data_IF_191946839372
#
_entry.id   IF_191946839372
#
_cell.length_a   1.000
_cell.length_b   1.000
_cell.length_c   1.000
_cell.angle_alpha   90.00
_cell.angle_beta   90.00
_cell.angle_gamma   90.00
#
_symmetry.space_group_name_H-M   'P 1'
#
loop_
_entity.id
_entity.type
_entity.pdbx_description
1 polymer ?
#
# COMPACT_ATOMS: atom_id res chain seq x y z
N UNK A 1 20.84 2.58 21.36
CA UNK A 1 20.30 2.42 19.98
C UNK A 1 19.10 3.16 19.22
N UNK A 2 19.32 3.18 17.73
CA UNK A 2 18.71 4.91 17.75
C UNK A 2 16.99 4.37 17.77
N UNK A 3 16.46 5.54 17.62
CA UNK A 3 14.86 5.22 17.67
C UNK A 3 14.38 6.57 16.22
N UNK A 4 13.73 6.03 15.48
CA UNK A 4 12.93 6.68 14.50
C UNK A 4 11.93 7.11 14.45
N UNK A 5 11.16 8.53 14.01
CA UNK A 5 10.02 8.87 14.31
C UNK A 5 9.48 8.85 12.67
N UNK A 6 8.76 8.38 12.28
CA UNK A 6 7.77 8.61 10.95
C UNK A 6 7.12 10.20 11.05
N UNK A 7 7.40 10.72 9.73
CA UNK A 7 6.66 11.67 9.13
C UNK A 7 6.29 11.33 7.76
N UNK A 8 5.45 12.43 7.18
CA UNK A 8 5.08 11.84 5.98
C UNK A 8 5.46 13.00 5.17
N UNK A 9 5.10 12.84 3.41
CA UNK A 9 4.92 13.79 2.80
C UNK A 9 4.10 14.25 2.41
N UNK A 10 2.87 13.32 2.37
CA UNK A 10 1.77 14.33 2.55
C UNK A 10 0.83 13.36 3.66
N UNK A 11 0.63 13.58 4.55
CA UNK A 11 -0.14 12.47 5.41
C UNK A 11 -1.60 12.18 5.12
N UNK A 12 -2.05 13.03 4.82
CA UNK A 12 -3.93 12.77 4.66
C UNK A 12 -3.83 11.98 3.19
N UNK A 13 -3.12 12.05 2.27
CA UNK A 13 -3.02 11.17 1.52
C UNK A 13 -2.46 9.81 1.75
N UNK A 14 -1.79 9.39 2.40
CA UNK A 14 -0.35 8.10 3.19
C UNK A 14 -1.98 7.79 3.73
N UNK A 15 -3.01 8.28 4.58
CA UNK A 15 -3.34 7.44 5.63
C UNK A 15 -4.74 6.83 4.84
N UNK A 16 -5.02 7.81 3.54
CA UNK A 16 -5.70 7.33 2.82
C UNK A 16 -5.24 5.95 2.08
N UNK A 17 -4.16 5.70 1.57
CA UNK A 17 -3.76 4.46 1.05
C UNK A 17 -3.93 3.79 2.36
N UNK A 18 -3.20 3.90 3.56
CA UNK A 18 -3.22 2.83 4.34
C UNK A 18 -4.29 2.22 4.88
N UNK A 19 -5.79 3.10 4.56
CA UNK A 19 -7.04 2.23 5.00
C UNK A 19 -7.38 1.88 4.00
N UNK A 20 -7.15 2.12 2.68
CA UNK A 20 -7.24 1.14 1.43
C UNK A 20 -6.77 0.15 1.50
N UNK A 21 -5.28 0.06 2.17
CA UNK A 21 -4.76 -1.34 2.01
C UNK A 21 -5.09 -2.14 2.97
N UNK A 22 -5.84 -1.73 4.38
CA UNK A 22 -6.69 -2.18 5.35
C UNK A 22 -7.53 -2.79 4.77
N UNK A 23 -8.66 -2.13 4.14
CA UNK A 23 -9.92 -2.68 3.32
C UNK A 23 -9.79 -3.78 2.73
N UNK A 24 -8.93 -3.51 1.58
CA UNK A 24 -8.84 -4.25 0.24
C UNK A 24 -7.81 -5.17 0.15
N UNK A 25 -6.41 -5.33 1.20
CA UNK A 25 -5.17 -6.50 1.13
C UNK A 25 -4.80 -5.93 2.14
N UNK A 26 -5.50 -6.96 3.00
CA UNK A 26 -5.18 -7.00 4.96
C UNK A 26 -4.19 -7.84 4.55
N UNK A 27 -3.78 -8.39 4.15
CA UNK A 27 -1.86 -9.49 4.71
C UNK A 27 -0.75 -8.73 4.61
N UNK A 28 -1.01 -7.20 2.94
CA UNK A 28 -0.35 -6.13 3.10
C UNK A 28 -0.69 -5.37 4.11
N UNK A 29 -1.49 -5.23 4.63
CA UNK A 29 -1.30 -4.19 5.73
C UNK A 29 -1.07 -4.61 6.71
N UNK A 30 -1.62 -5.46 7.31
CA UNK A 30 -0.96 -6.35 8.75
C UNK A 30 0.55 -6.37 8.51
N UNK A 31 1.35 -7.01 7.82
CA UNK A 31 2.40 -6.82 7.72
C UNK A 31 3.16 -5.63 7.90
N UNK A 32 2.90 -4.39 7.29
CA UNK A 32 3.14 -3.39 7.31
C UNK A 32 3.06 -2.87 8.67
N UNK A 33 2.37 -2.96 9.16
CA UNK A 33 1.79 -2.17 10.60
C UNK A 33 2.46 -3.15 11.46
N UNK A 34 2.06 -4.44 11.80
CA UNK A 34 2.92 -4.98 13.01
C UNK A 34 4.31 -5.65 12.67
N UNK A 35 4.79 -5.62 11.46
CA UNK A 35 6.59 -6.25 11.50
C UNK A 35 7.26 -5.15 10.74
N UNK A 36 6.91 -4.40 9.74
CA UNK A 36 7.83 -2.94 8.71
C UNK A 36 8.11 -2.52 9.50
N UNK A 37 6.39 -1.67 11.00
CA UNK A 37 6.69 -0.37 10.77
C UNK A 37 7.40 -0.52 12.39
N UNK A 38 7.39 -1.61 13.22
CA UNK A 38 8.56 -1.38 14.32
C UNK A 38 9.74 -1.40 14.34
N UNK A 39 10.33 -2.52 12.70
CA UNK A 39 11.13 -2.37 12.52
C UNK A 39 12.29 -1.27 11.88
N UNK A 40 11.59 -0.18 11.18
CA UNK A 40 11.68 0.73 10.39
C UNK A 40 11.77 1.82 11.52
N UNK A 41 11.00 1.74 12.72
CA UNK A 41 11.29 2.73 14.21
C UNK A 41 12.59 2.20 14.81
N UNK A 42 13.11 0.78 14.43
CA UNK A 42 14.40 0.43 15.45
C UNK A 42 15.41 0.59 14.36
N UNK A 43 15.22 1.37 13.11
CA UNK A 43 16.89 1.61 12.41
C UNK A 43 17.11 0.66 11.32
N UNK A 44 15.82 -0.37 11.25
CA UNK A 44 16.02 -1.77 10.61
C UNK A 44 15.53 -0.74 9.01
N UNK A 45 15.82 -0.89 8.16
CA UNK A 45 15.70 -0.33 7.06
C UNK A 45 15.39 -0.98 5.75
N UNK A 46 14.38 -1.77 5.45
CA UNK A 46 13.96 -2.73 5.29
C UNK A 46 13.91 -2.61 3.27
N UNK A 47 14.22 -3.19 2.28
CA UNK A 47 13.40 -3.24 0.97
C UNK A 47 14.89 -2.91 0.22
N UNK A 48 14.78 -2.49 -0.98
CA UNK A 48 15.36 -1.50 -1.74
C UNK A 48 16.09 -0.87 -1.67
N UNK A 49 17.19 -0.06 -1.69
CA UNK A 49 17.81 1.07 -1.86
C UNK A 49 17.49 1.61 -2.99
N UNK A 50 17.22 2.77 -3.36
CA UNK A 50 16.77 3.55 -4.24
C UNK A 50 17.49 4.73 -4.67
N UNK A 51 17.98 5.43 -3.70
CA UNK A 51 18.89 6.54 -4.31
C UNK A 51 19.49 6.85 -2.96
N UNK A 52 20.16 7.26 -2.86
CA UNK A 52 20.98 7.91 -1.35
C UNK A 52 21.74 9.30 -1.48
N UNK A 53 21.79 10.30 -1.23
CA UNK A 53 22.12 11.33 -1.19
C UNK A 53 23.00 11.54 0.26
N UNK A 54 24.34 11.53 -0.38
CA UNK A 54 25.70 11.18 1.15
C UNK A 54 25.43 12.41 1.53
N UNK A 55 25.47 13.53 0.92
CA UNK A 55 25.37 15.24 1.64
C UNK A 55 24.17 15.14 2.76
N UNK A 56 23.67 15.19 2.19
CA UNK A 56 22.10 15.59 3.12
C UNK A 56 21.70 14.06 4.52
N UNK A 57 22.54 12.93 3.59
CA UNK A 57 22.13 11.56 4.00
C UNK A 57 20.73 11.45 4.27
N UNK A 58 20.14 11.36 3.10
CA UNK A 58 18.64 11.04 2.76
C UNK A 58 18.87 9.58 2.21
N UNK A 59 17.78 8.53 2.38
CA UNK A 59 18.49 7.86 1.49
C UNK A 59 16.95 7.27 1.46
N UNK A 60 16.53 6.68 0.56
CA UNK A 60 15.42 6.03 -0.60
C UNK A 60 15.61 4.70 -1.01
N UNK A 61 14.30 4.59 -0.49
CA UNK A 61 13.96 2.54 0.09
C UNK A 61 12.64 2.40 -0.57
N UNK A 62 12.29 1.45 -1.86
CA UNK A 62 11.22 0.59 -1.39
C UNK A 62 11.19 -0.63 -1.29
N UNK A 63 10.07 -0.33 -0.92
CA UNK A 63 9.58 -2.09 0.09
C UNK A 63 7.96 -2.85 -0.60
N UNK A 64 8.84 -3.96 -0.68
CA UNK A 64 7.59 -4.82 -1.80
C UNK A 64 6.70 -5.26 -0.26
N UNK A 65 5.41 -5.56 -0.54
CA UNK A 65 4.66 -5.74 0.98
C UNK A 65 3.85 -6.81 0.20
N UNK A 66 3.80 -7.81 1.22
CA UNK A 66 2.93 -9.17 -0.01
C UNK A 66 2.10 -9.05 0.02
N UNK A 67 0.99 -9.72 -0.86
CA UNK A 67 -0.40 -9.51 -1.46
C UNK A 67 -0.97 -10.87 -1.79
N UNK A 68 -1.84 -11.05 -1.93
CA UNK A 68 -2.46 -12.08 -2.59
C UNK A 68 -2.22 -12.61 -4.11
N UNK A 69 -2.11 -13.75 -4.05
CA UNK A 69 -2.06 -13.81 -5.60
C UNK A 69 -2.68 -13.29 -6.98
N UNK A 70 -4.03 -13.19 -7.11
CA UNK A 70 -5.07 -12.46 -7.61
C UNK A 70 -4.37 -11.07 -7.50
N UNK A 71 -4.16 -10.48 -6.87
CA UNK A 71 -4.03 -8.96 -6.77
C UNK A 71 -2.64 -8.77 -7.65
N UNK A 72 -1.72 -9.23 -7.37
CA UNK A 72 -0.13 -9.50 -7.88
C UNK A 72 -0.25 -9.70 -9.37
N UNK A 73 -1.26 -10.34 -9.33
CA UNK A 73 -1.46 -10.96 -11.13
C UNK A 73 -1.83 -9.66 -11.95
N UNK A 74 -2.97 -8.99 -11.05
CA UNK A 74 -4.30 -8.16 -11.80
C UNK A 74 -3.23 -7.02 -11.49
N UNK A 75 -3.11 -6.53 -10.62
CA UNK A 75 -2.03 -4.89 -10.31
C UNK A 75 -0.70 -4.93 -10.13
N UNK A 76 -0.30 -6.42 -10.33
CA UNK A 76 1.34 -5.94 -9.67
C UNK A 76 1.70 -6.04 -8.29
N UNK A 77 2.71 -5.42 -7.80
CA UNK A 77 3.39 -5.45 -6.90
C UNK A 77 2.90 -4.12 -5.91
N UNK A 78 2.64 -4.33 -4.85
CA UNK A 78 2.43 -3.17 -3.20
C UNK A 78 3.84 -3.11 -2.98
N UNK A 79 3.77 -1.83 -3.16
CA UNK A 79 5.34 -1.29 -2.84
C UNK A 79 5.38 -0.17 -1.78
N UNK A 80 5.63 -0.44 -0.37
CA UNK A 80 6.10 1.08 0.18
C UNK A 80 7.02 2.18 -0.15
N UNK A 81 6.80 3.10 -0.61
CA UNK A 81 7.96 4.16 -0.79
C UNK A 81 8.14 5.28 0.64
N UNK A 82 9.41 4.74 0.72
CA UNK A 82 9.66 5.62 1.96
C UNK A 82 11.22 6.50 1.73
N UNK A 83 11.70 7.38 3.24
CA UNK A 83 13.05 7.80 2.96
C UNK A 83 13.47 7.94 4.21
N UNK A 84 14.97 7.74 4.37
CA UNK A 84 15.50 7.93 5.50
C UNK A 84 16.37 9.23 5.70
N UNK A 85 15.80 9.57 7.01
CA UNK A 85 16.57 11.03 6.87
C UNK A 85 17.10 10.94 8.06
N UNK A 86 18.66 10.38 8.11
CA UNK A 86 19.41 10.00 9.27
C UNK A 86 20.02 11.39 9.90
N UNK A 87 20.12 12.49 9.52
CA UNK A 87 20.24 13.44 10.69
C UNK A 87 19.06 13.87 11.80
N UNK A 88 17.84 13.61 11.33
CA UNK A 88 17.34 14.00 12.09
C UNK A 88 16.29 12.61 12.66
N UNK A 89 16.58 11.39 12.54
CA UNK A 89 15.95 10.49 12.68
C UNK A 89 14.38 10.05 12.54
N UNK A 90 14.11 10.39 11.24
CA UNK A 90 12.84 10.43 10.66
C UNK A 90 12.99 9.74 9.53
N UNK A 91 11.81 8.69 9.24
CA UNK A 91 11.29 7.61 8.24
C UNK A 91 9.90 8.38 7.44
N UNK A 92 10.16 9.28 6.46
CA UNK A 92 9.71 10.38 5.97
C UNK A 92 8.58 9.04 5.07
N UNK A 93 7.52 8.74 5.28
CA UNK A 93 6.95 7.79 4.25
C UNK A 93 6.19 8.92 3.47
N UNK A 94 6.75 8.22 2.29
CA UNK A 94 6.19 8.92 1.09
C UNK A 94 4.75 8.24 0.44
N UNK A 95 4.71 7.16 -0.01
CA UNK A 95 3.09 6.77 -0.68
C UNK A 95 3.29 5.32 -0.82
N UNK A 96 2.43 4.64 -1.29
CA UNK A 96 2.08 3.57 -1.23
C UNK A 96 1.31 2.92 -2.63
N UNK A 97 2.08 2.35 -3.62
CA UNK A 97 1.60 2.38 -5.03
C UNK A 97 1.05 1.08 -5.32
N UNK A 98 0.17 0.72 -5.85
CA UNK A 98 -0.19 1.68 -7.16
C UNK A 98 -1.38 2.48 -6.44
N UNK A 99 -1.38 3.53 -6.58
CA UNK A 99 -2.17 4.73 -5.21
C UNK A 99 -3.70 5.20 -5.70
N UNK A 100 -3.67 4.99 -7.70
CA UNK A 100 -4.86 5.01 -8.01
C UNK A 100 -5.51 3.78 -7.49
N UNK A 101 -4.86 2.46 -7.92
CA UNK A 101 -5.81 1.03 -7.36
C UNK A 101 -6.22 1.40 -5.85
N UNK A 102 -5.42 1.65 -5.03
CA UNK A 102 -5.02 1.47 -3.94
C UNK A 102 -6.58 2.70 -3.02
N UNK A 103 -6.32 4.17 -3.08
CA UNK A 103 -6.86 4.94 -3.48
C UNK A 103 -8.29 4.97 -4.11
N UNK A 104 -8.66 4.51 -4.86
CA UNK A 104 -10.03 4.23 -5.31
C UNK A 104 -10.78 3.28 -4.93
N UNK A 105 -10.41 2.11 -3.98
CA UNK A 105 -10.59 0.97 -3.63
C UNK A 105 -10.94 -0.31 -4.20
N UNK A 106 -10.19 -0.02 -5.59
CA UNK A 106 -10.96 -1.45 -6.20
C UNK A 106 -10.64 -2.88 -5.65
N UNK A 107 -11.19 -3.79 -6.58
CA UNK A 107 -10.87 -5.14 -5.93
C UNK A 107 -10.28 -5.78 -7.09
N UNK A 108 -9.97 -7.39 -6.71
CA UNK A 108 -9.17 -7.73 -7.57
C UNK A 108 -10.45 -8.46 -8.29
N UNK A 109 -9.72 -8.87 -9.80
CA UNK A 109 -10.95 -9.24 -10.41
C UNK A 109 -11.46 -11.03 -9.93
N UNK A 110 -10.56 -11.31 -9.41
CA UNK A 110 -11.68 -12.32 -8.13
C UNK A 110 -13.27 -11.94 -8.02
N UNK A 111 -13.21 -10.38 -7.62
CA UNK A 111 -14.56 -10.03 -7.70
C UNK A 111 -15.23 -10.16 -8.99
N UNK A 112 -15.13 -9.87 -9.94
CA UNK A 112 -16.05 -10.07 -11.09
C UNK A 112 -16.28 -11.20 -11.90
N UNK A 113 -15.48 -12.07 -11.14
CA UNK A 113 -15.64 -13.61 -11.75
C UNK A 113 -16.85 -14.25 -10.78
N UNK A 114 -16.73 -13.70 -9.75
CA UNK A 114 -17.70 -14.37 -8.53
C UNK A 114 -19.18 -14.02 -9.53
N UNK A 115 -18.95 -13.05 -9.96
CA UNK A 115 -20.67 -12.59 -10.26
C UNK A 115 -20.89 -13.59 -11.75
N UNK A 116 -19.93 -14.12 -11.89
CA UNK A 116 -19.88 -14.33 -12.46
C UNK A 116 -19.92 -14.11 -12.94
N UNK A 117 -19.62 -13.10 -12.51
CA UNK A 117 -19.34 -12.83 -11.87
C UNK A 117 -19.84 -11.16 -11.75
N UNK A 118 -19.71 -10.56 -11.52
CA UNK A 118 -20.01 -9.63 -11.16
C UNK A 118 -19.29 -8.42 -11.49
N UNK A 119 -18.85 -7.83 -12.39
CA UNK A 119 -18.65 -6.54 -12.53
C UNK A 119 -17.20 -5.66 -12.43
N UNK A 120 -17.13 -5.73 -12.65
CA UNK A 120 -16.47 -4.38 -12.03
C UNK A 120 -16.23 -3.54 -12.02
N UNK A 121 -16.25 -3.27 -12.18
CA UNK A 121 -16.63 -2.48 -11.27
C UNK A 121 -16.93 -1.38 -10.39
N UNK A 122 -17.23 -1.57 -11.25
CA UNK A 122 -17.06 -0.28 -10.12
C UNK A 122 -17.52 0.12 -9.81
N UNK A 123 -17.90 -0.01 -10.15
CA UNK A 123 -17.82 1.13 -9.91
C UNK A 123 -18.24 1.25 -9.11
N UNK A 124 -18.46 0.83 -9.81
CA UNK A 124 -18.88 0.73 -9.08
C UNK A 124 -19.37 1.21 -8.40
N UNK A 125 -19.68 0.90 -8.46
CA UNK A 125 -20.12 0.53 -7.97
C UNK A 125 -20.51 0.18 -8.23
N UNK A 126 -21.03 0.12 -9.14
CA UNK A 126 -21.13 -0.58 -8.62
C UNK A 126 -21.77 -1.45 -8.78
N UNK A 127 -21.54 -1.80 -9.52
CA UNK A 127 -21.85 -2.19 -9.63
C UNK A 127 -21.69 -2.75 -9.58
N UNK A 128 -21.42 -3.01 -9.64
CA UNK A 128 -21.47 -3.35 -9.35
C UNK A 128 -21.94 -3.86 -8.60
N UNK A 129 -22.32 -4.14 -8.91
CA UNK A 129 -23.09 -4.37 -8.38
C UNK A 129 -23.54 -4.96 -8.94
N UNK A 130 -23.37 -4.79 -9.66
CA UNK A 130 -23.76 -5.39 -9.30
C UNK A 130 -24.27 -5.94 -9.35
N UNK A 131 -24.06 -5.70 -10.04
CA UNK A 131 -23.90 -6.54 -9.91
C UNK A 131 -24.05 -7.36 -9.32
N UNK A 132 -23.36 -7.78 -9.78
CA UNK A 132 -22.76 -7.80 -8.92
C UNK A 132 -23.63 -7.62 -8.49
N UNK A 133 -24.04 -8.00 -8.88
CA UNK A 133 -24.49 -7.72 -8.39
C UNK A 133 -25.20 -8.04 -8.05
N UNK A 134 -25.42 -8.08 -8.96
CA UNK A 134 -25.28 -7.57 -9.37
C UNK A 134 -25.56 -8.60 -9.33
N UNK A 135 -25.84 -9.28 -10.08
CA UNK A 135 -25.08 -9.51 -9.53
C UNK A 135 -24.76 -9.82 -8.90
N UNK A 136 -24.74 -10.25 -8.67
CA UNK A 136 -24.79 -9.87 -7.83
C UNK A 136 -25.40 -9.71 -7.43
N UNK A 137 -25.65 -10.00 -7.91
CA UNK A 137 -26.17 -9.35 -7.85
C UNK A 137 -26.54 -9.39 -7.32
N UNK A 138 -26.48 -8.89 -8.07
CA UNK A 138 -26.14 -8.08 -7.59
C UNK A 138 -26.55 -7.75 -7.68
#
# INVERSE_FOLDING_TARGET
>A
MKSYVFDYINENEFKKLERALKKYNMLAYKKLVFEYYPKLKEGVFLGKEISNNENDKIVSYELKLPTDTMFSKVHGDIILHYMVYEKNNIVMLSTISPEDILSEGHQTELETYKGVMISKSHSEKDIFKVNLLSMLGK
#
